data_IF_593065133568
#
_entry.id   IF_593065133568
#
_cell.length_a   1.000
_cell.length_b   1.000
_cell.length_c   1.000
_cell.angle_alpha   90.00
_cell.angle_beta   90.00
_cell.angle_gamma   90.00
#
_symmetry.space_group_name_H-M   'P 1'
#
loop_
_entity.id
_entity.type
_entity.pdbx_description
1 polymer ?
#
# COMPACT_ATOMS: atom_id res chain seq x y z
N UNK A 1 16.62 -28.49 -14.42
CA UNK A 1 16.41 -28.20 -12.79
C UNK A 1 15.73 -26.72 -12.52
N UNK A 2 14.09 -26.88 -12.57
CA UNK A 2 13.26 -26.50 -12.49
C UNK A 2 11.97 -26.65 -11.92
N UNK A 3 12.19 -26.57 -10.64
CA UNK A 3 10.88 -27.15 -9.45
C UNK A 3 10.92 -25.70 -8.78
N UNK A 4 10.10 -24.94 -9.64
CA UNK A 4 10.33 -23.69 -9.55
C UNK A 4 9.41 -23.89 -7.73
N UNK A 5 10.43 -24.09 -6.58
CA UNK A 5 9.42 -24.22 -5.65
C UNK A 5 8.56 -23.12 -5.02
N UNK A 6 7.41 -24.15 -4.82
CA UNK A 6 6.35 -22.91 -5.21
C UNK A 6 6.24 -21.94 -3.31
N UNK A 7 6.26 -20.94 -3.38
CA UNK A 7 6.78 -20.15 -2.04
C UNK A 7 5.35 -20.19 -1.49
N UNK A 8 5.54 -20.80 -0.22
CA UNK A 8 4.42 -21.09 0.47
C UNK A 8 3.66 -19.63 0.39
N UNK A 9 4.33 -18.40 0.84
CA UNK A 9 3.58 -17.27 1.32
C UNK A 9 3.35 -16.51 0.02
N UNK A 10 3.56 -16.88 -0.68
CA UNK A 10 2.83 -16.65 -2.98
C UNK A 10 1.83 -17.26 -2.81
N UNK A 11 1.80 -18.61 -2.53
CA UNK A 11 0.29 -19.15 -2.37
C UNK A 11 -0.65 -18.75 -1.31
N UNK A 12 -0.08 -18.35 -0.46
CA UNK A 12 -1.46 -17.16 0.94
C UNK A 12 -1.50 -15.96 0.07
N UNK A 13 -0.48 -15.00 -0.43
CA UNK A 13 -1.30 -14.19 -1.06
C UNK A 13 -2.07 -14.41 -2.29
N UNK A 14 -1.63 -15.14 -2.70
CA UNK A 14 -2.68 -15.80 -4.36
C UNK A 14 -4.29 -16.44 -3.92
N UNK A 15 -4.12 -17.11 -2.14
CA UNK A 15 -5.29 -16.90 -1.92
C UNK A 15 -6.01 -15.57 -1.66
N UNK A 16 -5.39 -15.21 -0.80
CA UNK A 16 -5.76 -13.61 -0.12
C UNK A 16 -6.55 -13.08 -1.99
N UNK A 17 -5.88 -13.18 -2.55
CA UNK A 17 -6.49 -11.96 -4.20
C UNK A 17 -7.26 -13.11 -4.33
N UNK A 18 -7.62 -14.19 -4.50
CA UNK A 18 -8.52 -14.41 -5.31
C UNK A 18 -9.38 -15.32 -4.55
N UNK A 19 -10.04 -14.73 -3.11
CA UNK A 19 -11.21 -14.82 -2.71
C UNK A 19 -12.32 -14.68 -2.79
N UNK A 20 -13.22 -15.11 -3.22
CA UNK A 20 -14.50 -15.90 -3.88
C UNK A 20 -15.73 -15.02 -2.66
N UNK A 21 -15.41 -14.85 -1.89
CA UNK A 21 -16.55 -15.17 -0.29
C UNK A 21 -16.69 -13.01 -0.91
N UNK A 22 -17.61 -12.84 -0.59
CA UNK A 22 -18.52 -11.62 -1.25
C UNK A 22 -17.97 -10.42 0.26
N UNK A 23 -17.49 -10.74 0.83
CA UNK A 23 -17.16 -10.02 2.48
C UNK A 23 -15.63 -10.22 2.53
N UNK A 24 -15.14 -10.88 1.57
CA UNK A 24 -13.28 -11.39 1.30
C UNK A 24 -13.36 -11.85 3.18
N UNK A 25 -13.73 -12.52 3.45
CA UNK A 25 -13.71 -12.80 5.23
C UNK A 25 -11.91 -13.63 5.30
N UNK A 26 -12.16 -14.08 4.31
CA UNK A 26 -10.57 -15.37 4.03
C UNK A 26 -9.81 -14.54 3.57
N UNK A 27 -9.88 -13.52 3.09
CA UNK A 27 -8.54 -12.61 2.51
C UNK A 27 -8.51 -11.63 3.54
N UNK A 28 -9.17 -11.40 4.80
CA UNK A 28 -8.77 -10.80 6.16
C UNK A 28 -8.10 -11.28 6.75
N UNK A 29 -8.71 -12.35 7.09
CA UNK A 29 -7.54 -13.55 7.83
C UNK A 29 -6.85 -13.85 7.14
N UNK A 30 -5.74 -14.13 5.79
CA UNK A 30 -4.72 -14.89 5.50
C UNK A 30 -4.04 -13.04 4.88
N UNK A 31 -4.93 -11.74 4.70
CA UNK A 31 -4.28 -10.11 5.64
C UNK A 31 -3.15 -10.45 6.70
N UNK A 32 -4.62 -11.06 7.96
CA UNK A 32 -3.71 -11.17 9.42
C UNK A 32 -2.21 -11.89 9.28
N UNK A 33 -2.46 -12.99 8.85
CA UNK A 33 -1.47 -13.56 9.00
C UNK A 33 -0.18 -13.19 8.36
N UNK A 34 -0.32 -12.69 6.99
CA UNK A 34 0.98 -12.20 6.06
C UNK A 34 1.32 -10.87 7.22
N UNK A 35 0.72 -9.98 7.52
CA UNK A 35 0.86 -8.82 8.65
C UNK A 35 1.98 -9.53 10.04
N UNK A 36 1.49 -10.52 10.13
CA UNK A 36 2.11 -11.27 11.64
C UNK A 36 3.42 -11.96 11.33
N UNK A 37 3.82 -12.26 9.90
CA UNK A 37 4.36 -12.97 9.34
C UNK A 37 5.54 -11.84 9.19
N UNK A 38 5.24 -10.69 8.28
CA UNK A 38 6.57 -9.92 7.71
C UNK A 38 6.49 -8.71 8.86
N UNK A 39 5.99 -9.08 9.97
CA UNK A 39 5.94 -7.82 11.14
C UNK A 39 7.47 -7.92 11.92
N UNK A 40 8.45 -7.42 11.73
CA UNK A 40 9.75 -7.38 12.39
C UNK A 40 9.93 -7.42 13.90
N UNK A 41 8.69 -7.13 14.38
CA UNK A 41 8.81 -7.40 15.81
C UNK A 41 8.49 -8.77 16.31
N UNK A 42 7.53 -9.53 15.42
CA UNK A 42 7.19 -11.09 15.93
C UNK A 42 8.18 -11.75 15.08
N UNK A 43 9.33 -11.65 14.50
CA UNK A 43 10.38 -11.94 13.87
C UNK A 43 11.51 -11.61 15.19
N UNK A 44 11.58 -13.23 15.77
CA UNK A 44 12.15 -13.58 17.40
C UNK A 44 13.58 -13.26 17.09
N UNK A 45 14.13 -12.58 18.60
CA UNK A 45 15.38 -11.61 17.98
C UNK A 45 16.32 -12.93 18.54
N UNK A 46 16.51 -13.26 16.97
CA UNK A 46 17.58 -14.13 17.05
C UNK A 46 18.73 -13.73 17.46
N UNK A 47 20.13 -14.14 18.60
CA UNK A 47 21.35 -13.25 18.34
C UNK A 47 21.82 -12.44 17.48
N UNK A 48 21.56 -12.98 16.47
CA UNK A 48 22.01 -12.11 14.54
C UNK A 48 21.12 -11.36 13.74
N UNK A 49 21.05 -10.30 14.09
CA UNK A 49 20.77 -8.92 13.60
C UNK A 49 20.53 -9.25 12.39
N UNK A 50 20.84 -10.49 11.56
CA UNK A 50 21.00 -10.64 10.46
C UNK A 50 19.67 -10.91 9.76
N UNK A 51 19.50 -12.18 10.31
CA UNK A 51 18.30 -12.49 10.18
C UNK A 51 16.55 -11.99 9.44
N UNK A 52 16.67 -11.50 10.19
CA UNK A 52 15.24 -10.41 10.37
C UNK A 52 15.60 -9.45 8.96
N UNK A 53 16.73 -9.21 8.30
CA UNK A 53 17.19 -8.34 6.80
C UNK A 53 16.86 -9.00 5.73
N UNK A 54 17.37 -10.39 6.53
CA UNK A 54 17.36 -11.62 5.20
C UNK A 54 15.93 -11.59 4.30
N UNK A 55 15.02 -12.19 6.05
CA UNK A 55 13.84 -12.83 5.45
C UNK A 55 13.23 -11.27 4.53
N UNK A 56 12.97 -10.08 5.02
CA UNK A 56 12.67 -9.15 4.61
C UNK A 56 13.52 -9.00 3.00
N UNK A 57 14.61 -9.21 2.99
CA UNK A 57 15.00 -9.28 1.94
C UNK A 57 14.46 -10.26 0.88
N UNK A 58 14.61 -11.28 0.96
CA UNK A 58 13.71 -12.43 1.08
C UNK A 58 12.22 -12.24 0.26
N UNK A 59 11.35 -11.39 0.84
CA UNK A 59 10.15 -11.01 0.96
C UNK A 59 10.01 -10.13 -0.25
N UNK A 60 11.13 -9.45 -0.19
CA UNK A 60 10.93 -8.39 -1.13
C UNK A 60 11.01 -8.45 -2.49
N UNK A 61 12.55 -9.88 -2.83
CA UNK A 61 12.54 -10.20 -4.12
C UNK A 61 11.70 -10.60 -3.85
N UNK A 62 10.64 -11.95 -3.96
CA UNK A 62 10.40 -12.94 -4.41
C UNK A 62 8.50 -12.92 -4.05
N UNK A 63 8.23 -11.91 -3.22
CA UNK A 63 6.64 -12.04 -2.56
C UNK A 63 5.87 -10.61 -2.97
N UNK A 64 6.47 -9.66 -2.18
CA UNK A 64 6.14 -7.96 -2.46
C UNK A 64 5.46 -7.93 -4.16
N UNK A 65 6.28 -8.50 -5.23
CA UNK A 65 5.63 -8.07 -6.62
C UNK A 65 4.29 -8.95 -6.80
N UNK A 66 3.99 -10.23 -6.11
CA UNK A 66 2.72 -10.52 -6.05
C UNK A 66 1.42 -10.11 -5.28
N UNK A 67 1.96 -9.12 -4.25
CA UNK A 67 1.21 -8.71 -3.06
C UNK A 67 0.46 -7.56 -4.54
N UNK A 68 1.68 -6.86 -4.40
CA UNK A 68 0.83 -5.48 -5.20
C UNK A 68 0.78 -5.35 -6.24
N UNK A 69 0.67 -7.04 -7.45
CA UNK A 69 0.46 -7.56 -8.82
C UNK A 69 -0.95 -6.53 -8.88
N UNK A 70 -2.20 -6.88 -7.78
CA UNK A 70 -3.67 -6.48 -7.98
C UNK A 70 -3.95 -4.99 -8.16
N UNK A 71 -2.96 -4.27 -7.57
CA UNK A 71 -3.07 -2.49 -7.38
C UNK A 71 -2.28 -2.37 -8.93
N UNK A 72 -0.80 -2.70 -9.09
CA UNK A 72 -0.47 -2.08 -9.89
C UNK A 72 -1.01 -2.64 -11.29
N UNK A 73 -2.32 -3.80 -11.25
CA UNK A 73 -2.70 -3.80 -12.38
C UNK A 73 -3.81 -3.04 -12.65
N UNK A 74 -4.66 -2.91 -11.49
CA UNK A 74 -5.67 -2.16 -11.17
C UNK A 74 -5.52 -0.05 -11.52
N UNK A 75 -4.70 0.17 -11.36
CA UNK A 75 -3.91 1.47 -11.30
C UNK A 75 -3.02 1.88 -13.02
N UNK A 76 -3.06 0.83 -13.93
CA UNK A 76 -2.22 1.22 -14.87
C UNK A 76 -2.60 1.92 -16.13
N UNK A 77 -1.68 2.91 -16.51
CA UNK A 77 -2.42 4.13 -17.25
C UNK A 77 -3.11 5.24 -16.97
N UNK A 78 -2.61 5.27 -15.42
CA UNK A 78 -3.22 6.27 -14.51
C UNK A 78 -4.40 6.43 -13.92
N UNK A 79 -5.07 5.40 -14.87
CA UNK A 79 -7.03 5.06 -14.84
C UNK A 79 -7.35 4.03 -13.43
N UNK A 80 -8.07 3.70 -12.74
CA UNK A 80 -8.74 2.64 -12.05
C UNK A 80 -9.38 2.10 -13.04
N UNK A 81 -8.94 0.70 -13.41
CA UNK A 81 -9.71 0.07 -14.37
C UNK A 81 -10.74 -0.53 -14.00
N UNK A 82 -11.11 -1.77 -12.41
CA UNK A 82 -12.16 -1.66 -12.03
C UNK A 82 -12.35 -1.47 -10.66
N UNK A 83 -13.50 -0.81 -10.80
CA UNK A 83 -13.95 0.03 -9.47
C UNK A 83 -15.42 -0.50 -8.56
N UNK A 84 -15.29 -1.70 -8.82
CA UNK A 84 -16.12 -2.40 -8.12
C UNK A 84 -16.03 -2.57 -6.51
N UNK A 85 -17.01 -3.25 -5.81
CA UNK A 85 -17.15 -3.29 -4.15
C UNK A 85 -15.70 -4.07 -4.17
N UNK A 86 -15.64 -5.30 -4.40
CA UNK A 86 -14.92 -6.69 -3.40
C UNK A 86 -13.57 -6.12 -4.29
N UNK A 87 -13.30 -5.69 -5.82
CA UNK A 87 -12.49 -5.19 -6.39
C UNK A 87 -11.42 -3.82 -4.98
N UNK A 88 -12.22 -2.96 -4.84
CA UNK A 88 -11.89 -1.42 -3.68
C UNK A 88 -11.22 -2.46 -2.42
N UNK A 89 -12.61 -3.18 -1.61
CA UNK A 89 -12.11 -3.73 -0.39
C UNK A 89 -10.49 -4.76 -0.33
N UNK A 90 -10.29 -5.29 -1.48
CA UNK A 90 -9.17 -6.31 -1.82
C UNK A 90 -8.00 -5.16 -1.89
N UNK A 91 -8.16 -4.05 -2.60
CA UNK A 91 -6.96 -3.14 -2.84
C UNK A 91 -6.90 -2.07 -1.62
N UNK A 92 -7.90 -1.88 -0.63
CA UNK A 92 -7.63 -1.25 0.84
C UNK A 92 -7.09 -2.68 1.59
N UNK A 93 -6.91 -3.83 1.65
CA UNK A 93 -6.56 -4.93 1.95
C UNK A 93 -4.93 -4.56 2.37
N UNK A 94 -4.40 -4.43 0.98
CA UNK A 94 -3.06 -4.30 0.17
C UNK A 94 -2.41 -3.02 0.42
N UNK A 95 -3.25 -1.76 0.45
CA UNK A 95 -2.55 -0.85 1.14
C UNK A 95 -2.50 -0.51 2.54
N UNK A 96 -3.29 -1.56 3.63
CA UNK A 96 -2.92 -1.32 4.42
C UNK A 96 -2.22 -2.42 5.05
N UNK A 97 -1.57 -3.28 4.74
CA UNK A 97 0.01 -3.98 4.60
C UNK A 97 0.61 -3.01 3.86
N UNK A 98 0.56 -1.92 3.12
CA UNK A 98 1.72 -1.51 2.18
C UNK A 98 1.67 -0.38 3.51
N UNK A 99 0.89 0.28 4.03
CA UNK A 99 1.26 0.99 5.05
C UNK A 99 1.47 0.84 6.34
N UNK A 100 1.62 -0.46 6.57
CA UNK A 100 2.43 -1.26 7.76
C UNK A 100 3.57 -1.25 7.33
N UNK A 101 4.12 -1.51 5.92
CA UNK A 101 5.46 -1.53 5.56
C UNK A 101 6.13 -0.49 5.41
N UNK A 102 5.48 0.45 5.32
CA UNK A 102 5.85 2.31 5.94
C UNK A 102 6.69 2.18 6.81
N UNK A 103 5.96 2.16 7.89
CA UNK A 103 6.10 2.20 8.93
C UNK A 103 7.24 1.25 9.79
N UNK A 104 7.38 -0.15 9.04
CA UNK A 104 8.00 -1.17 9.85
C UNK A 104 9.39 -1.48 8.78
N UNK A 105 9.12 -1.45 7.79
CA UNK A 105 10.02 -1.94 6.71
C UNK A 105 11.24 -1.48 6.34
N UNK A 106 11.30 0.53 6.98
CA UNK A 106 12.42 1.11 6.85
C UNK A 106 13.18 1.42 5.26
N UNK A 107 14.29 0.68 4.92
CA UNK A 107 15.03 0.87 3.38
C UNK A 107 14.19 -0.02 2.60
N UNK A 108 13.87 -1.22 2.98
CA UNK A 108 13.37 -2.39 1.74
C UNK A 108 11.44 -1.62 1.02
N UNK A 109 11.00 -1.13 1.78
CA UNK A 109 10.02 -1.01 1.43
C UNK A 109 9.99 0.71 0.63
N UNK A 110 10.90 1.60 1.31
CA UNK A 110 11.87 2.74 0.31
C UNK A 110 12.01 2.16 -0.70
N UNK A 111 13.11 1.20 -0.89
CA UNK A 111 13.69 1.22 -2.28
C UNK A 111 12.37 0.47 -3.35
N UNK A 112 11.20 0.00 -2.58
CA UNK A 112 9.98 -0.85 -3.29
C UNK A 112 9.49 0.30 -4.36
N UNK A 113 9.11 1.01 -2.99
CA UNK A 113 7.93 2.46 -3.71
C UNK A 113 8.91 3.15 -4.57
N UNK A 114 10.52 3.61 -4.43
CA UNK A 114 11.17 4.44 -5.53
C UNK A 114 11.18 3.84 -6.59
N UNK A 115 11.18 2.05 -6.73
CA UNK A 115 11.55 1.52 -8.23
C UNK A 115 10.60 1.02 -8.90
N UNK A 116 9.18 1.06 -8.25
CA UNK A 116 8.12 0.78 -8.68
C UNK A 116 7.06 2.06 -8.87
N UNK A 117 7.47 3.27 -8.62
CA UNK A 117 7.02 4.60 -8.41
C UNK A 117 5.51 4.13 -7.85
N UNK A 118 5.77 3.12 -6.79
CA UNK A 118 4.51 2.87 -5.44
C UNK A 118 3.55 4.09 -5.91
N UNK A 119 3.86 5.45 -5.09
CA UNK A 119 2.76 5.86 -4.17
C UNK A 119 2.05 6.93 -5.76
N UNK A 120 2.74 6.92 -6.53
CA UNK A 120 2.40 7.58 -8.05
C UNK A 120 1.19 6.70 -8.05
N UNK A 121 1.22 5.64 -8.37
CA UNK A 121 -0.28 4.21 -8.79
C UNK A 121 -1.15 4.34 -7.48
N UNK A 122 -0.60 4.34 -6.66
CA UNK A 122 -1.52 4.25 -5.16
C UNK A 122 -2.46 5.67 -5.25
N UNK A 123 -1.66 6.69 -5.27
CA UNK A 123 -2.90 8.23 -6.01
C UNK A 123 -3.80 7.94 -6.82
N UNK A 124 -3.88 6.89 -7.95
CA UNK A 124 -4.96 6.84 -9.02
C UNK A 124 -6.21 6.61 -8.30
N UNK A 125 -6.34 6.28 -6.94
CA UNK A 125 -6.99 5.40 -6.33
C UNK A 125 -7.70 6.29 -5.44
N UNK A 126 -7.57 7.39 -5.83
CA UNK A 126 -8.16 9.00 -5.12
C UNK A 126 -9.28 9.57 -5.97
N UNK A 127 -9.39 8.79 -7.20
CA UNK A 127 -10.63 8.96 -7.65
C UNK A 127 -11.77 7.91 -8.21
N UNK A 128 -11.31 6.88 -6.77
CA UNK A 128 -11.89 5.77 -6.92
C UNK A 128 -13.48 6.60 -6.57
N UNK A 129 -14.74 5.65 -6.74
CA UNK A 129 -16.14 6.48 -6.22
C UNK A 129 -16.13 5.71 -4.93
N UNK A 130 -15.54 4.82 -4.44
CA UNK A 130 -15.61 4.51 -2.97
C UNK A 130 -14.39 5.18 -2.31
N UNK A 131 -15.46 5.92 -1.42
CA UNK A 131 -14.86 7.03 -0.52
C UNK A 131 -13.69 6.45 0.56
N UNK A 132 -13.87 4.98 1.05
CA UNK A 132 -13.23 4.52 2.36
C UNK A 132 -11.95 3.73 1.39
N UNK A 133 -11.67 3.18 0.16
CA UNK A 133 -10.06 3.49 -0.83
C UNK A 133 -9.71 4.26 -1.27
N UNK A 134 -9.95 5.68 -1.60
CA UNK A 134 -9.38 6.72 -1.45
C UNK A 134 -8.63 7.27 -0.44
N UNK A 135 -9.79 7.32 0.79
CA UNK A 135 -9.01 7.29 2.41
C UNK A 135 -7.79 6.43 2.35
N UNK A 136 -7.99 5.24 2.12
CA UNK A 136 -6.61 4.44 2.43
C UNK A 136 -5.29 4.63 1.53
N UNK A 137 -5.62 5.58 0.29
CA UNK A 137 -4.70 6.22 -0.41
C UNK A 137 -4.19 7.47 0.36
N UNK A 138 -4.95 8.41 0.45
CA UNK A 138 -4.61 9.27 1.58
C UNK A 138 -3.78 9.26 2.83
N UNK A 139 -4.15 7.70 3.52
CA UNK A 139 -3.32 7.60 4.60
C UNK A 139 -2.17 7.31 4.43
N UNK A 140 -2.01 6.36 3.21
CA UNK A 140 -0.52 5.69 3.03
C UNK A 140 0.29 6.87 2.69
N UNK A 141 0.06 7.59 1.82
CA UNK A 141 0.99 9.33 1.28
C UNK A 141 1.25 10.10 2.40
N UNK A 142 -0.04 10.23 3.41
CA UNK A 142 0.10 10.82 5.13
C UNK A 142 1.30 9.97 5.68
N UNK A 143 1.19 8.68 5.20
CA UNK A 143 2.26 8.17 6.29
C UNK A 143 3.77 7.82 5.72
N UNK A 144 3.68 7.93 4.51
CA UNK A 144 5.13 8.27 3.94
C UNK A 144 5.61 9.59 3.95
N UNK A 145 4.82 10.54 3.97
CA UNK A 145 5.03 11.91 4.32
C UNK A 145 5.41 12.30 5.74
N UNK A 146 4.93 11.70 6.87
CA UNK A 146 5.49 11.44 8.20
C UNK A 146 6.83 10.79 8.68
N UNK A 147 7.72 10.25 7.75
CA UNK A 147 8.73 9.88 7.61
C UNK A 147 9.82 11.07 7.47
N UNK A 148 9.38 12.61 7.07
CA UNK A 148 9.96 13.09 6.86
C UNK A 148 11.90 12.72 5.91
N UNK A 149 11.60 12.12 5.11
CA UNK A 149 12.65 11.61 4.25
C UNK A 149 12.62 11.99 3.30
N UNK A 150 13.62 13.35 2.97
CA UNK A 150 14.35 13.81 1.91
C UNK A 150 14.04 12.95 0.69
N UNK A 151 14.24 11.91 0.07
CA UNK A 151 13.84 11.40 -0.85
C UNK A 151 13.00 10.84 -1.42
N UNK A 152 12.01 10.89 0.06
CA UNK A 152 10.27 10.78 -0.19
C UNK A 152 9.79 11.86 -0.91
N UNK A 153 10.40 13.22 0.09
CA UNK A 153 9.91 14.87 -0.29
C UNK A 153 10.11 15.09 -1.66
N UNK A 154 11.56 14.96 -2.25
CA UNK A 154 12.00 15.10 -3.91
C UNK A 154 11.68 14.41 -5.03
N UNK A 155 10.58 12.82 -4.62
CA UNK A 155 9.94 12.26 -5.43
C UNK A 155 8.47 12.70 -5.18
N UNK A 156 7.76 13.07 -4.32
CA UNK A 156 6.38 13.76 -4.48
C UNK A 156 6.38 14.73 -5.22
N UNK A 157 7.17 15.69 -4.64
CA UNK A 157 7.45 17.09 -5.15
C UNK A 157 7.89 17.04 -7.04
N UNK A 158 8.99 16.35 -7.58
CA UNK A 158 9.48 16.40 -8.63
C UNK A 158 8.20 15.89 -9.28
N UNK A 159 7.39 14.54 -8.63
CA UNK A 159 6.54 13.77 -9.33
C UNK A 159 4.74 14.78 -9.68
N UNK A 160 4.87 15.71 -9.19
CA UNK A 160 3.44 16.34 -8.69
C UNK A 160 2.41 15.20 -7.94
N UNK A 161 2.90 14.95 -7.04
CA UNK A 161 2.11 13.64 -6.47
C UNK A 161 0.96 14.15 -5.40
N UNK A 162 0.90 15.38 -5.49
CA UNK A 162 -0.34 16.47 -4.74
C UNK A 162 -1.19 16.43 -5.61
N UNK A 163 -1.21 16.43 -6.74
CA UNK A 163 -2.24 17.07 -8.06
C UNK A 163 -3.52 15.94 -7.91
N UNK A 164 -3.78 14.97 -7.38
CA UNK A 164 -4.17 13.37 -7.34
C UNK A 164 -5.13 14.13 -6.15
N UNK A 165 -4.26 14.72 -5.09
CA UNK A 165 -5.17 15.08 -3.88
C UNK A 165 -5.68 16.18 -3.94
N UNK A 166 -5.66 17.52 -4.60
CA UNK A 166 -6.11 18.39 -4.79
C UNK A 166 -7.31 18.25 -5.82
N UNK A 167 -7.16 17.35 -7.18
CA UNK A 167 -8.25 17.03 -7.64
C UNK A 167 -9.38 16.85 -7.02
N UNK A 168 -8.93 15.58 -6.05
CA UNK A 168 -10.04 15.22 -5.51
C UNK A 168 -10.84 16.30 -4.21
N UNK A 169 -10.12 17.37 -3.61
CA UNK A 169 -10.61 17.99 -2.76
C UNK A 169 -11.40 19.16 -3.91
N UNK A 170 -11.00 19.08 -4.83
CA UNK A 170 -11.87 20.17 -5.87
C UNK A 170 -13.32 19.76 -6.29
N UNK A 171 -13.05 18.02 -6.97
CA UNK A 171 -14.24 17.74 -7.08
C UNK A 171 -15.54 17.51 -5.97
N UNK A 172 -15.09 17.34 -4.69
CA UNK A 172 -15.81 17.20 -3.84
C UNK A 172 -16.73 18.95 -3.11
N UNK A 173 -15.90 19.30 -3.84
CA UNK A 173 -16.57 21.29 -3.42
C UNK A 173 -17.14 21.57 -2.02
N UNK A 174 -17.69 21.79 -1.78
CA UNK A 174 -18.34 22.83 -0.17
C UNK A 174 -18.54 21.25 0.43
N UNK A 175 -18.52 20.21 0.07
CA UNK A 175 -19.43 19.17 0.86
C UNK A 175 -18.50 18.94 2.21
N UNK A 176 -19.09 18.79 3.39
CA UNK A 176 -18.58 18.91 4.34
C UNK A 176 -18.47 16.91 4.59
N UNK A 177 -17.09 16.63 4.12
CA UNK A 177 -17.23 15.09 4.36
C UNK A 177 -16.04 14.51 4.93
N UNK A 178 -15.62 13.09 5.25
CA UNK A 178 -14.46 12.52 5.92
C UNK A 178 -13.02 12.77 4.51
N UNK A 179 -13.35 12.66 3.88
CA UNK A 179 -12.40 12.68 2.60
C UNK A 179 -11.83 14.16 2.74
N UNK A 180 -12.55 15.61 2.41
CA UNK A 180 -12.32 16.64 2.71
C UNK A 180 -11.92 16.98 4.04
N UNK A 181 -12.24 16.77 5.31
CA UNK A 181 -11.76 16.73 6.57
C UNK A 181 -9.99 16.35 6.39
N UNK A 182 -10.03 14.49 5.98
CA UNK A 182 -8.51 14.21 5.81
C UNK A 182 -8.02 15.14 4.84
N UNK A 183 -8.31 15.41 4.10
CA UNK A 183 -7.29 16.10 3.08
C UNK A 183 -6.65 17.24 3.72
N UNK A 184 -7.62 17.75 4.48
CA UNK A 184 -7.16 19.28 5.37
C UNK A 184 -5.85 18.80 6.58
N UNK A 185 -6.08 17.84 7.09
CA UNK A 185 -5.92 17.40 8.04
C UNK A 185 -4.06 16.97 7.71
N UNK A 186 -4.37 16.30 6.11
CA UNK A 186 -2.57 16.15 5.76
C UNK A 186 -1.93 17.50 5.15
N UNK A 187 -2.66 18.38 4.78
CA UNK A 187 -1.68 19.81 4.75
C UNK A 187 -1.38 20.62 5.98
N UNK A 188 -2.74 20.48 6.86
CA UNK A 188 -2.49 20.90 8.44
C UNK A 188 -1.14 20.20 8.77
N UNK A 189 -0.77 18.83 8.55
CA UNK A 189 0.15 18.33 9.12
C UNK A 189 1.66 18.31 8.64
N UNK A 190 1.73 18.90 7.13
CA UNK A 190 2.72 19.03 6.31
C UNK A 190 3.46 21.03 6.74
N UNK A 191 2.35 21.57 7.16
CA UNK A 191 2.84 22.61 7.76
C UNK A 191 3.54 23.11 9.26
N UNK A 192 3.42 21.72 9.88
CA UNK A 192 4.25 21.72 11.13
C UNK A 192 5.52 20.92 11.14
#
# INVERSE_FOLDING_TARGET
>A
QSDDDILLINVVIEQMICDTDPELGGAVQLMGLLRTLIDPENMLATTNKTEKSEFLNFFYNHCMHVLTAPLLTNTSEDKCEKDNYQTAQLLALILELLTFCVEHHTYHIKNYIMNKDLLRRVLVLMNSKHTFLALCALRFMRRIIGLKDEFYNRYITKGNLFEPVINALLDNGTRYNLLNSAVIELFEFIRV
#
